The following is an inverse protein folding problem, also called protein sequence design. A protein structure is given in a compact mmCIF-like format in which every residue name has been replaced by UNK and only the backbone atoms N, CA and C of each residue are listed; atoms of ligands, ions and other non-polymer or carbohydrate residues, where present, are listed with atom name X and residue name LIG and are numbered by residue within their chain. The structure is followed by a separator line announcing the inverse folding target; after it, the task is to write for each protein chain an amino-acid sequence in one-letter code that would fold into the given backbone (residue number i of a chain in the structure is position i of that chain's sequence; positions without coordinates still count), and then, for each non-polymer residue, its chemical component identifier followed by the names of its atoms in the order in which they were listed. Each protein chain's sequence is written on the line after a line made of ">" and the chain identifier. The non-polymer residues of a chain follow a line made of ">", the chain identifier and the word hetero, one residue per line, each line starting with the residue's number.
data_IF_003068716745
#
_entry.id   IF_003068716745
#
_cell.length_a   1.000
_cell.length_b   1.000
_cell.length_c   1.000
_cell.angle_alpha   90.00
_cell.angle_beta   90.00
_cell.angle_gamma   90.00
#
_symmetry.space_group_name_H-M   'P 1'
#
loop_
_entity.id
_entity.type
_entity.pdbx_description
1 polymer ?
#
# COMPACT_ATOMS: atom_id res chain seq x y z
N UNK A 1 -12.18 -1.17 3.44
CA UNK A 1 -11.93 0.24 2.22
C UNK A 1 -11.78 1.89 3.40
N UNK A 2 -12.77 1.80 4.40
CA UNK A 2 -13.04 3.20 5.12
C UNK A 2 -11.37 3.00 5.97
N UNK A 3 -10.65 2.35 6.28
CA UNK A 3 -9.27 2.76 6.93
C UNK A 3 -8.18 2.22 5.76
N UNK A 4 -8.37 1.55 4.80
CA UNK A 4 -6.93 1.45 4.05
C UNK A 4 -7.35 1.97 2.61
N UNK A 5 -8.18 2.45 2.07
CA UNK A 5 -8.76 2.68 0.74
C UNK A 5 -8.44 3.74 -0.05
N UNK A 6 -8.01 4.18 -1.00
CA UNK A 6 -7.76 5.46 -1.81
C UNK A 6 -8.38 6.42 -1.99
N UNK A 7 -9.54 6.37 -1.71
CA UNK A 7 -10.43 7.50 -1.43
C UNK A 7 -9.81 8.20 0.56
N UNK A 8 -9.90 7.19 0.77
CA UNK A 8 -9.74 7.69 2.43
C UNK A 8 -8.05 8.42 2.69
N UNK A 9 -7.14 7.97 1.85
CA UNK A 9 -6.04 7.76 2.14
C UNK A 9 -5.76 9.36 1.39
N UNK A 10 -6.58 10.29 0.14
CA UNK A 10 -6.82 11.31 -0.09
C UNK A 10 -7.22 12.14 0.67
N UNK A 11 -8.78 11.68 1.46
CA UNK A 11 -8.89 12.33 2.49
C UNK A 11 -8.27 12.29 3.63
N UNK A 12 -7.50 11.82 4.47
CA UNK A 12 -6.73 12.27 5.22
C UNK A 12 -5.38 12.95 4.98
N UNK A 13 -5.01 12.83 3.61
CA UNK A 13 -3.87 13.51 3.48
C UNK A 13 -4.32 14.97 2.70
N UNK A 14 -5.61 15.35 2.14
CA UNK A 14 -6.17 16.48 2.09
C UNK A 14 -6.33 17.51 3.56
N UNK A 15 -6.45 16.34 5.39
CA UNK A 15 -7.22 16.90 5.88
C UNK A 15 -5.40 17.41 6.53
N UNK A 16 -4.51 16.75 6.25
CA UNK A 16 -2.90 16.93 7.09
C UNK A 16 -2.87 18.24 6.36
N UNK A 17 -2.88 17.94 5.17
CA UNK A 17 -2.06 19.70 4.01
C UNK A 17 -3.02 20.69 4.91
N UNK A 18 -4.41 20.49 5.17
CA UNK A 18 -5.38 21.67 5.49
C UNK A 18 -4.87 21.81 7.45
N UNK A 19 -4.46 21.14 7.83
CA UNK A 19 -4.01 21.42 9.01
C UNK A 19 -3.12 21.63 9.32
N UNK A 20 -2.05 22.04 8.20
CA UNK A 20 -0.27 22.51 8.05
C UNK A 20 -0.86 24.41 7.64
N UNK A 21 -2.06 24.33 6.80
CA UNK A 21 -2.70 25.72 6.75
C UNK A 21 -2.16 25.54 5.09
N UNK A 22 -1.84 25.05 4.32
CA UNK A 22 -2.12 24.46 3.11
C UNK A 22 -3.45 23.45 1.94
N UNK A 23 -3.60 25.14 1.28
CA UNK A 23 -5.11 24.66 0.74
C UNK A 23 -4.59 23.67 -0.20
N UNK A 24 -4.96 22.11 -0.55
CA UNK A 24 -5.46 20.97 -1.38
C UNK A 24 -6.39 21.31 -2.12
N UNK A 25 -6.64 20.56 -3.17
CA UNK A 25 -7.95 19.85 -3.73
C UNK A 25 -7.70 18.67 -3.49
N UNK A 26 -9.28 17.71 -3.46
CA UNK A 26 -9.06 16.13 -2.98
C UNK A 26 -8.41 15.64 -4.20
N UNK A 27 -8.53 16.06 -5.84
CA UNK A 27 -7.69 15.35 -6.64
C UNK A 27 -6.51 15.07 -6.97
N UNK A 28 -5.96 16.76 -5.99
CA UNK A 28 -4.34 16.55 -5.99
C UNK A 28 -3.93 15.97 -4.69
N UNK A 29 -4.76 14.94 -4.37
CA UNK A 29 -4.51 14.43 -2.95
C UNK A 29 -4.08 13.08 -3.27
N UNK A 30 -4.43 12.51 -4.37
CA UNK A 30 -4.58 10.86 -5.24
C UNK A 30 -3.30 10.54 -4.87
N UNK A 31 -3.19 9.50 -4.52
CA UNK A 31 -1.59 8.34 -3.93
C UNK A 31 -0.78 8.27 -5.37
N UNK A 32 -1.36 8.98 -6.70
CA UNK A 32 -0.07 9.70 -7.44
C UNK A 32 0.44 10.88 -6.89
N UNK A 33 -0.31 11.49 -6.80
CA UNK A 33 0.27 12.93 -7.29
C UNK A 33 0.64 12.95 -5.74
N UNK A 34 0.81 12.23 -4.01
CA UNK A 34 1.30 11.99 -3.34
C UNK A 34 2.38 11.86 -3.36
N UNK A 35 2.83 10.53 -4.07
CA UNK A 35 4.06 10.11 -4.05
C UNK A 35 4.90 10.86 -5.15
N UNK A 36 4.29 11.73 -6.22
CA UNK A 36 5.21 12.74 -6.59
C UNK A 36 5.44 13.70 -5.98
N UNK A 37 5.14 14.34 -4.54
CA UNK A 37 5.01 15.34 -3.61
C UNK A 37 6.09 14.86 -2.91
N UNK A 38 5.72 13.81 -2.36
CA UNK A 38 6.96 12.54 -1.20
C UNK A 38 8.43 12.88 -2.16
N UNK A 39 8.79 11.99 -3.27
CA UNK A 39 9.60 11.81 -4.15
C UNK A 39 9.94 13.31 -4.29
N UNK A 40 9.06 14.66 -4.68
CA UNK A 40 10.45 15.88 -4.58
C UNK A 40 10.33 16.36 -3.18
N UNK A 41 10.38 15.58 -1.47
CA UNK A 41 10.67 16.03 -0.85
C UNK A 41 9.33 16.81 0.42
N UNK A 42 8.33 16.88 0.13
CA UNK A 42 7.44 17.03 0.34
C UNK A 42 7.25 16.11 2.24
N UNK A 43 7.29 17.20 2.93
CA UNK A 43 7.29 16.45 4.20
C UNK A 43 5.71 15.66 4.55
N UNK A 44 4.69 16.86 4.18
CA UNK A 44 3.55 16.06 4.21
C UNK A 44 2.89 15.36 3.60
N UNK A 45 3.29 14.91 2.56
CA UNK A 45 3.28 13.89 1.74
C UNK A 45 4.15 12.64 2.56
N UNK A 46 5.07 12.80 2.13
CA UNK A 46 5.65 11.39 3.64
C UNK A 46 5.50 11.32 4.76
N UNK A 47 4.61 12.05 5.24
CA UNK A 47 4.30 11.64 6.72
C UNK A 47 2.37 11.04 6.56
N UNK A 48 2.01 11.10 5.31
CA UNK A 48 0.86 10.69 5.15
C UNK A 48 1.30 9.25 4.14
N UNK A 49 2.58 8.87 3.62
CA UNK A 49 2.51 7.53 3.16
C UNK A 49 2.67 6.67 4.20
N UNK A 50 3.64 7.48 5.33
CA UNK A 50 4.39 6.91 6.76
C UNK A 50 3.11 5.96 7.47
N UNK A 51 2.02 7.35 7.47
CA UNK A 51 0.94 6.81 8.34
C UNK A 51 0.09 5.49 7.68
N UNK A 52 -0.36 5.72 6.13
CA UNK A 52 -0.98 4.62 5.68
C UNK A 52 0.45 3.57 5.60
N UNK A 53 1.27 3.40 5.56
CA UNK A 53 2.52 2.34 5.80
C UNK A 53 2.05 1.63 7.17
N UNK A 54 1.93 2.27 8.16
CA UNK A 54 1.88 2.36 9.34
C UNK A 54 0.76 1.00 9.74
N UNK A 55 -0.67 1.72 9.03
CA UNK A 55 -2.20 1.21 9.27
C UNK A 55 -2.21 -0.23 8.26
N UNK A 56 -1.45 -0.12 7.16
CA UNK A 56 -1.80 -1.45 6.52
C UNK A 56 -0.52 -2.17 6.97
N UNK A 57 0.66 -2.22 7.82
CA UNK A 57 1.49 -2.93 8.77
C UNK A 57 0.94 -3.39 9.51
N UNK A 58 -0.06 -3.01 10.34
CA UNK A 58 -0.94 -3.57 11.47
C UNK A 58 -1.53 -4.53 10.97
N UNK A 59 -2.17 -4.50 9.74
CA UNK A 59 -3.13 -5.50 8.98
C UNK A 59 -2.52 -6.74 8.83
N UNK A 60 -1.11 -6.72 8.11
CA UNK A 60 -0.46 -7.84 7.72
C UNK A 60 0.12 -7.92 8.74
N UNK A 61 0.42 -7.35 10.11
CA UNK A 61 1.06 -8.62 11.19
C UNK A 61 -0.04 -9.24 11.53
N UNK A 62 -1.31 -8.33 12.21
CA UNK A 62 -2.35 -9.31 12.50
C UNK A 62 -2.59 -10.75 11.71
N UNK A 63 -2.71 -10.52 10.40
CA UNK A 63 -2.54 -11.79 9.33
C UNK A 63 -1.65 -12.24 9.48
N UNK A 64 -0.22 -12.41 9.89
CA UNK A 64 1.03 -13.10 10.41
C UNK A 64 0.50 -13.70 11.62
N UNK A 65 -0.01 -13.40 12.36
CA UNK A 65 -0.45 -14.02 13.44
C UNK A 65 -1.06 -14.85 13.71
N UNK A 66 -2.16 -14.25 12.63
CA UNK A 66 -3.26 -16.05 11.88
C UNK A 66 -3.15 -16.73 11.15
N UNK A 67 -2.04 -16.18 10.11
CA UNK A 67 -2.37 -17.16 8.81
C UNK A 67 -0.85 -17.68 8.84
N UNK A 68 0.56 -16.82 9.54
CA UNK A 68 1.64 -17.45 8.90
C UNK A 68 2.09 -17.16 7.95
N UNK A 69 1.78 -16.24 6.69
CA UNK A 69 1.91 -16.91 5.27
C UNK A 69 3.55 -16.34 4.98
N UNK A 70 3.99 -16.88 3.97
CA UNK A 70 5.23 -16.86 3.26
C UNK A 70 5.70 -14.95 2.53
N UNK A 71 4.30 -14.90 2.12
CA UNK A 71 4.59 -13.57 1.42
C UNK A 71 3.05 -12.83 1.32
N UNK A 72 3.26 -11.84 1.44
CA UNK A 72 2.15 -10.58 0.96
C UNK A 72 2.30 -10.58 -0.32
N UNK A 73 1.54 -10.05 -1.10
CA UNK A 73 1.22 -9.43 -2.43
C UNK A 73 0.80 -8.06 -2.63
N UNK A 74 1.04 -6.91 -2.30
CA UNK A 74 0.45 -5.90 -2.44
C UNK A 74 -0.15 -5.51 -3.52
N UNK A 75 -1.40 -5.17 -4.49
CA UNK A 75 -1.44 -5.17 -6.14
C UNK A 75 -2.47 -4.13 -5.99
N UNK A 76 -2.53 -3.59 -6.97
CA UNK A 76 -3.89 -1.81 -7.25
C UNK A 76 -2.66 -0.62 -7.60
N UNK A 77 -3.48 0.12 -8.01
CA UNK A 77 -2.39 1.60 -8.24
C UNK A 77 -2.07 2.28 -7.01
N UNK A 78 -2.30 1.75 -5.45
CA UNK A 78 -1.36 2.46 -4.81
C UNK A 78 0.07 1.28 -4.29
N UNK A 79 0.58 0.23 -5.05
CA UNK A 79 1.89 -0.42 -5.37
C UNK A 79 2.37 0.10 -6.03
N UNK A 80 2.18 1.30 -6.84
CA UNK A 80 2.88 2.18 -8.11
C UNK A 80 3.73 2.88 -7.14
N UNK A 81 3.66 2.93 -6.03
CA UNK A 81 4.36 4.61 -5.15
C UNK A 81 5.83 3.66 -4.99
N UNK A 82 6.04 2.17 -5.27
CA UNK A 82 7.58 2.01 -5.14
C UNK A 82 7.81 1.92 -3.40
N UNK A 83 9.05 2.62 -3.48
CA UNK A 83 10.27 3.27 -2.36
C UNK A 83 8.95 3.98 -1.09
N UNK A 84 8.56 4.59 -1.86
CA UNK A 84 7.79 6.00 -0.87
C UNK A 84 6.85 4.90 -0.21
N UNK A 85 5.93 3.71 -1.09
CA UNK A 85 4.80 3.28 0.10
C UNK A 85 6.15 1.59 1.11
N UNK A 86 6.67 0.66 -0.24
CA UNK A 86 7.34 -0.38 0.55
C UNK A 86 8.57 -0.47 1.88
N UNK A 87 9.21 1.12 1.72
CA UNK A 87 10.20 0.95 2.74
C UNK A 87 9.51 1.35 3.90
N UNK A 88 8.65 2.54 3.96
CA UNK A 88 7.95 2.60 5.37
C UNK A 88 7.35 1.37 5.83
N UNK A 89 6.34 0.79 4.67
CA UNK A 89 5.82 -0.74 5.20
C UNK A 89 7.01 -1.70 5.89
N UNK A 90 7.79 -1.47 5.51
CA UNK A 90 8.56 -2.78 5.65
C UNK A 90 9.06 -2.60 7.47
N UNK A 91 9.71 -0.95 6.87
CA UNK A 91 10.20 -0.75 8.57
C UNK A 91 8.65 -1.10 9.80
N UNK A 92 7.36 -0.50 9.37
CA UNK A 92 6.61 -0.96 10.21
C UNK A 92 6.64 -2.13 10.73
N UNK A 93 6.19 -3.10 9.40
CA UNK A 93 6.12 -4.68 10.02
C UNK A 93 6.93 -5.12 10.58
N UNK A 94 8.45 -4.82 10.73
CA UNK A 94 9.67 -5.59 11.42
C UNK A 94 9.42 -5.00 13.16
N UNK A 95 8.88 -3.70 13.18
CA UNK A 95 8.77 -2.80 14.44
C UNK A 95 7.59 -3.70 15.06
N UNK A 96 6.67 -4.46 14.48
CA UNK A 96 5.06 -5.26 15.04
C UNK A 96 5.35 -6.40 14.94
N UNK A 97 6.11 -7.40 14.40
CA UNK A 97 6.22 -8.91 13.91
C UNK A 97 7.90 -9.29 15.05
N UNK A 98 7.64 -10.05 15.56
CA UNK A 98 8.80 -10.78 16.03
C UNK A 98 9.38 -11.59 15.16
N UNK A 99 10.75 -12.17 15.57
CA UNK A 99 11.73 -12.86 15.07
C UNK A 99 11.47 -14.00 13.84
N UNK A 100 10.86 -14.91 14.85
CA UNK A 100 10.13 -15.72 13.66
C UNK A 100 9.67 -15.77 12.31
N UNK A 101 8.65 -14.38 12.82
CA UNK A 101 8.25 -14.10 10.95
C UNK A 101 8.84 -13.31 10.53
N UNK A 102 9.94 -12.46 10.87
CA UNK A 102 10.87 -11.38 9.91
C UNK A 102 11.52 -11.85 9.09
N UNK A 103 12.17 -13.60 9.41
CA UNK A 103 12.84 -14.00 8.66
C UNK A 103 12.50 -14.76 7.06
N UNK A 104 10.90 -14.86 7.07
CA UNK A 104 10.84 -15.23 5.53
C UNK A 104 9.62 -14.52 5.32
N UNK A 105 8.91 -13.34 6.10
CA UNK A 105 7.88 -12.80 5.30
C UNK A 105 8.18 -11.78 3.98
N UNK A 106 7.84 -12.26 3.28
CA UNK A 106 7.92 -11.43 2.35
C UNK A 106 6.68 -10.20 1.50
N UNK A 107 7.24 -9.32 1.48
CA UNK A 107 6.67 -8.16 1.62
C UNK A 107 6.52 -7.33 -0.20
N UNK A 108 6.15 -7.78 -0.76
CA UNK A 108 6.04 -7.67 -2.34
C UNK A 108 5.40 -7.04 -3.39
N UNK A 109 5.82 -6.19 -3.83
CA UNK A 109 4.24 -5.57 -5.37
C UNK A 109 3.72 -6.86 -6.04
N UNK A 110 2.72 -6.33 -6.81
CA UNK A 110 2.51 -7.58 -7.56
C UNK A 110 2.58 -7.21 -8.72
N UNK A 111 3.08 -8.32 -9.33
CA UNK A 111 3.42 -8.46 -11.03
C UNK A 111 3.13 -7.82 -11.91
N UNK A 112 1.69 -7.53 -11.65
CA UNK A 112 0.95 -7.38 -12.80
C UNK A 112 -0.19 -6.01 -12.22
N UNK A 113 0.19 -5.42 -11.21
CA UNK A 113 -0.59 -4.29 -10.86
C UNK A 113 -2.12 -4.45 -10.75
N UNK A 114 -2.65 -3.50 -11.82
CA UNK A 114 -4.30 -3.56 -12.13
C UNK A 114 -4.67 -4.21 -13.04
N UNK A 115 -3.96 -4.91 -13.81
CA UNK A 115 -4.54 -6.01 -14.86
C UNK A 115 -4.54 -7.51 -14.51
N UNK A 116 -3.98 -7.27 -12.95
CA UNK A 116 -3.72 -8.93 -12.66
C UNK A 116 -4.85 -9.69 -12.65
N UNK A 117 -6.50 -9.10 -12.32
CA UNK A 117 -7.64 -9.43 -12.37
C UNK A 117 -8.11 -10.10 -13.65
N UNK A 118 -7.61 -9.47 -14.93
CA UNK A 118 -7.82 -9.60 -15.97
C UNK A 118 -7.16 -10.77 -16.78
N UNK A 119 -6.13 -11.12 -16.18
CA UNK A 119 -5.12 -11.94 -16.36
C UNK A 119 -5.66 -13.36 -16.10
N UNK A 120 -5.45 -13.05 -14.69
CA UNK A 120 -6.28 -13.97 -13.91
C UNK A 120 -7.22 -14.78 -14.60
N UNK A 121 -8.68 -14.17 -14.84
CA UNK A 121 -9.92 -14.47 -15.56
C UNK A 121 -9.35 -14.74 -16.88
N UNK A 122 -8.70 -14.47 -17.53
CA UNK A 122 -8.06 -15.05 -18.97
C UNK A 122 -7.24 -16.12 -19.20
N UNK A 123 -6.09 -16.59 -17.73
CA UNK A 123 -5.85 -17.83 -17.44
C UNK A 123 -6.76 -19.16 -17.07
N UNK A 124 -7.85 -18.21 -16.11
CA UNK A 124 -9.08 -19.64 -15.86
C UNK A 124 -9.48 -19.81 -17.06
N UNK A 125 -9.98 -18.94 -18.25
CA UNK A 125 -10.79 -19.31 -19.44
C UNK A 125 -9.86 -20.16 -20.32
N UNK A 126 -8.77 -19.89 -20.14
CA UNK A 126 -7.73 -20.89 -20.97
C UNK A 126 -7.59 -22.03 -20.35
N UNK A 127 -7.60 -22.70 -19.33
CA UNK A 127 -7.39 -23.47 -18.38
C UNK A 127 -8.30 -24.39 -18.76
N UNK A 128 -9.97 -24.26 -18.05
CA UNK A 128 -11.39 -24.32 -18.99
C UNK A 128 -11.91 -25.17 -20.26
N UNK A 129 -11.09 -24.07 -21.31
CA UNK A 129 -11.08 -24.45 -22.68
C UNK A 129 -10.24 -25.72 -23.16
N UNK A 130 -9.08 -26.09 -22.32
CA UNK A 130 -8.26 -27.23 -22.57
C UNK A 130 -8.82 -28.60 -21.92
N UNK A 131 -10.22 -28.50 -21.21
CA UNK A 131 -10.29 -29.95 -20.25
C UNK A 131 -11.82 -30.12 -20.93
#
# INVERSE_FOLDING_TARGET
>A
EDYIGNNEFAIDAQRAYFEAGVERFIEDCSPAALDAAATGGDKIALACWDDFARKLACTISNCCWLLNPEAFVIGGGISKAGKTLFDPLRKHINAQLSEPFKDHLKVIPAKFGNEAGIIGCAALALEKAKG
#
